data_IF_619700699800
#
_entry.id   IF_619700699800
#
_cell.length_a   1.000
_cell.length_b   1.000
_cell.length_c   1.000
_cell.angle_alpha   90.00
_cell.angle_beta   90.00
_cell.angle_gamma   90.00
#
_symmetry.space_group_name_H-M   'P 1'
#
loop_
_entity.id
_entity.type
_entity.pdbx_description
1 polymer ?
#
# COMPACT_ATOMS: atom_id res chain seq x y z
N UNK A 1 -3.44 -7.85 -3.26
CA UNK A 1 -4.99 -8.06 -3.12
C UNK A 1 -5.55 -6.40 -3.14
N UNK A 2 -6.55 -5.67 -3.55
CA UNK A 2 -6.98 -4.70 -4.16
C UNK A 2 -7.79 -3.75 -2.73
N UNK A 3 -7.01 -2.50 -2.41
CA UNK A 3 -7.11 -2.64 -1.60
C UNK A 3 -8.75 -1.51 -1.54
N UNK A 4 -9.06 -1.10 -2.92
CA UNK A 4 -10.80 -1.14 -2.83
C UNK A 4 -11.76 -1.82 -2.93
N UNK A 5 -11.48 -2.96 -2.83
CA UNK A 5 -12.47 -4.53 -2.80
C UNK A 5 -13.36 -3.75 -1.34
N UNK A 6 -14.51 -4.32 -1.76
CA UNK A 6 -15.44 -3.89 -0.23
C UNK A 6 -16.01 -2.56 -0.28
N UNK A 7 -15.03 -1.44 -1.15
CA UNK A 7 -15.24 0.24 -0.51
C UNK A 7 -16.66 0.36 -1.82
N UNK A 8 -17.31 1.76 -1.49
CA UNK A 8 -18.64 1.87 -1.91
C UNK A 8 -17.92 2.82 -3.28
N UNK A 9 -18.58 3.24 -4.44
CA UNK A 9 -18.06 4.57 -4.92
C UNK A 9 -17.59 5.53 -4.51
N UNK A 10 -18.61 6.11 -3.72
CA UNK A 10 -18.48 6.95 -2.69
C UNK A 10 -17.02 6.79 -1.52
N UNK A 11 -16.32 5.63 -1.16
CA UNK A 11 -15.73 6.04 -0.94
C UNK A 11 -14.28 6.04 -1.43
N UNK A 12 -14.24 5.18 -2.52
CA UNK A 12 -13.12 5.27 -3.38
C UNK A 12 -13.04 6.97 -3.86
N UNK A 13 -13.82 7.34 -4.25
CA UNK A 13 -14.13 9.26 -4.70
C UNK A 13 -13.34 9.77 -3.93
N UNK A 14 -13.79 9.53 -2.35
CA UNK A 14 -13.04 9.98 -1.01
C UNK A 14 -11.30 9.92 -0.78
N UNK A 15 -11.25 8.75 -1.21
CA UNK A 15 -9.86 8.33 -0.58
C UNK A 15 -9.33 9.34 -1.91
N UNK A 16 -9.46 9.10 -3.00
CA UNK A 16 -8.76 9.27 -4.54
C UNK A 16 -8.30 10.90 -4.55
N UNK A 17 -9.63 11.54 -3.69
CA UNK A 17 -9.46 13.04 -3.77
C UNK A 17 -7.90 13.27 -2.91
N UNK A 18 -7.55 12.80 -2.27
CA UNK A 18 -6.73 13.07 -0.98
C UNK A 18 -5.20 12.65 -2.22
N UNK A 19 -5.24 11.46 -2.72
CA UNK A 19 -4.22 11.13 -3.77
C UNK A 19 -3.38 12.04 -4.56
N UNK A 20 -2.15 11.70 -4.74
CA UNK A 20 -1.55 12.82 -6.27
C UNK A 20 -1.13 11.51 -6.90
N UNK A 21 -1.58 11.67 -8.24
CA UNK A 21 -0.74 11.08 -9.02
C UNK A 21 0.34 11.24 -9.54
N UNK A 22 1.38 9.88 -10.05
CA UNK A 22 2.83 10.17 -10.29
C UNK A 22 2.44 8.79 -11.01
N UNK A 23 3.99 9.23 -12.27
CA UNK A 23 4.75 7.98 -12.71
C UNK A 23 6.04 7.77 -12.40
N UNK A 24 6.05 6.23 -12.05
CA UNK A 24 7.49 5.48 -11.31
C UNK A 24 8.14 5.18 -12.70
N UNK A 25 9.51 5.30 -12.95
CA UNK A 25 9.96 4.38 -14.04
C UNK A 25 10.47 3.15 -13.83
N UNK A 26 10.40 2.77 -14.93
CA UNK A 26 10.99 0.78 -14.91
C UNK A 26 12.20 1.05 -14.46
N UNK A 27 13.01 0.14 -13.71
CA UNK A 27 14.09 0.15 -12.70
C UNK A 27 14.27 0.67 -11.50
N UNK A 28 13.13 1.78 -11.11
CA UNK A 28 13.32 2.39 -10.34
C UNK A 28 12.81 1.58 -8.28
N UNK A 29 13.60 1.66 -7.65
CA UNK A 29 13.26 1.38 -6.19
C UNK A 29 13.07 2.61 -5.68
N UNK A 30 11.46 2.53 -5.26
CA UNK A 30 10.95 3.25 -4.87
C UNK A 30 10.23 3.37 -3.32
N UNK A 31 10.72 2.13 -2.83
CA UNK A 31 10.33 1.91 -1.75
C UNK A 31 11.90 1.17 -1.07
N UNK A 32 12.54 1.67 -0.31
CA UNK A 32 13.51 0.62 0.25
C UNK A 32 13.50 0.51 1.32
N UNK A 33 14.27 -1.08 1.78
CA UNK A 33 13.96 -1.32 2.85
C UNK A 33 14.94 -0.89 4.06
N UNK A 34 14.65 -0.26 5.24
CA UNK A 34 15.15 0.10 6.44
C UNK A 34 14.88 1.60 6.11
N UNK A 35 14.74 2.20 4.78
CA UNK A 35 14.37 3.89 5.20
C UNK A 35 12.62 4.41 5.44
N UNK A 36 12.77 5.52 6.26
CA UNK A 36 11.58 5.94 7.24
C UNK A 36 10.36 6.03 5.91
N UNK A 37 9.38 4.80 6.30
CA UNK A 37 7.78 4.97 5.55
C UNK A 37 6.85 6.60 5.85
N UNK A 38 6.94 7.52 4.42
CA UNK A 38 5.92 8.62 4.79
C UNK A 38 5.18 8.52 3.90
N UNK A 39 5.17 7.75 2.72
CA UNK A 39 4.04 7.53 2.06
C UNK A 39 3.71 6.38 1.44
N UNK A 40 2.04 6.11 1.19
CA UNK A 40 1.57 4.72 0.73
C UNK A 40 1.08 5.14 -1.21
N UNK A 41 1.55 4.03 -1.37
CA UNK A 41 0.90 3.79 -2.90
C UNK A 41 -0.12 3.01 -3.36
N UNK A 42 -0.87 3.07 -4.19
CA UNK A 42 -1.82 2.88 -4.95
C UNK A 42 -1.45 2.74 -6.19
N UNK A 43 -1.27 1.50 -6.73
CA UNK A 43 -0.91 1.34 -8.39
C UNK A 43 -2.08 1.00 -9.34
N UNK A 44 -2.18 1.68 -10.10
CA UNK A 44 -3.27 1.47 -11.06
C UNK A 44 -2.59 1.06 -12.50
N UNK A 45 -1.35 0.78 -12.94
CA UNK A 45 -0.86 0.23 -13.74
C UNK A 45 0.03 0.00 -13.50
N UNK A 46 0.84 -1.17 -14.30
CA UNK A 46 1.95 -1.50 -14.44
C UNK A 46 2.48 -2.69 -13.18
N UNK A 47 3.66 -3.25 -13.13
CA UNK A 47 3.99 -4.35 -11.83
C UNK A 47 5.38 -3.78 -11.27
N UNK A 48 5.57 -4.82 -9.78
CA UNK A 48 6.80 -4.17 -9.54
C UNK A 48 6.91 -5.18 -8.32
N UNK A 49 8.26 -5.79 -8.16
CA UNK A 49 8.46 -6.79 -7.04
C UNK A 49 9.21 -6.38 -5.96
N UNK A 50 8.59 -6.83 -5.01
CA UNK A 50 8.53 -6.69 -3.12
C UNK A 50 9.75 -7.43 -2.97
N UNK A 51 11.14 -7.05 -2.77
CA UNK A 51 12.25 -8.03 -1.88
C UNK A 51 12.63 -7.55 -0.51
N UNK A 52 13.28 -8.80 0.22
CA UNK A 52 13.37 -8.62 1.18
C UNK A 52 14.71 -8.98 1.78
N UNK A 53 15.89 -8.03 1.57
CA UNK A 53 17.43 -8.67 0.75
C UNK A 53 17.70 -9.01 -0.58
N UNK A 54 18.27 -9.87 -0.84
CA UNK A 54 18.36 -10.69 -1.98
C UNK A 54 16.91 -11.51 -2.31
N UNK A 55 15.84 -11.94 -1.31
CA UNK A 55 14.72 -12.49 -1.25
C UNK A 55 13.19 -11.49 -2.08
N UNK A 56 13.04 -12.36 -3.30
CA UNK A 56 11.70 -11.81 -3.68
C UNK A 56 10.53 -12.73 -2.57
N UNK A 57 10.05 -11.41 -2.00
CA UNK A 57 8.65 -11.72 -1.57
C UNK A 57 7.28 -12.29 -2.13
N UNK A 58 6.87 -11.17 -3.42
CA UNK A 58 5.91 -11.22 -4.17
C UNK A 58 6.38 -10.12 -5.34
N UNK A 59 5.08 -10.19 -6.23
CA UNK A 59 4.89 -9.36 -7.30
C UNK A 59 3.58 -8.29 -6.90
N UNK A 60 3.81 -7.56 -7.12
CA UNK A 60 2.44 -6.19 -6.70
C UNK A 60 2.24 -5.83 -8.52
N UNK A 61 0.77 -5.76 -8.43
CA UNK A 61 0.07 -5.04 -9.82
C UNK A 61 -1.00 -4.04 -9.58
N UNK A 62 -2.02 -3.82 -10.55
CA UNK A 62 -3.05 -2.97 -10.29
C UNK A 62 -4.18 -3.08 -9.31
N UNK A 63 -4.38 -2.20 -8.47
CA UNK A 63 -4.99 -2.29 -7.27
C UNK A 63 -4.47 -2.34 -5.88
N UNK A 64 -3.11 -2.70 -6.29
CA UNK A 64 -2.42 -3.23 -4.64
C UNK A 64 -1.79 -1.61 -4.46
N UNK A 65 -2.65 -1.71 -2.57
CA UNK A 65 -1.72 -0.68 -2.23
C UNK A 65 -0.47 -1.23 -1.18
N UNK A 66 0.84 0.24 -1.39
CA UNK A 66 1.54 -0.69 -1.07
C UNK A 66 2.08 0.45 0.31
N UNK A 67 3.08 0.02 1.07
CA UNK A 67 3.64 1.30 1.91
C UNK A 67 2.49 1.53 3.52
N UNK A 68 1.71 1.19 3.53
CA UNK A 68 0.25 1.28 4.29
C UNK A 68 0.88 1.40 5.62
N UNK A 69 1.80 -0.08 5.98
CA UNK A 69 1.96 0.23 7.12
C UNK A 69 3.17 0.40 8.19
N UNK A 70 4.39 1.02 7.29
CA UNK A 70 5.27 2.22 7.60
C UNK A 70 4.63 3.41 8.49
N UNK A 71 3.46 3.35 6.80
CA UNK A 71 2.76 4.92 7.15
C UNK A 71 2.16 5.26 8.52
N UNK A 72 1.32 3.89 8.64
CA UNK A 72 0.14 3.91 10.05
C UNK A 72 0.79 3.87 11.35
N UNK A 73 2.15 3.04 11.16
CA UNK A 73 3.35 3.30 12.46
C UNK A 73 4.05 3.97 12.43
N UNK A 74 5.04 4.72 11.68
CA UNK A 74 6.05 5.21 11.52
C UNK A 74 7.55 4.43 11.60
N UNK A 75 6.91 3.29 11.28
CA UNK A 75 8.19 2.67 11.37
C UNK A 75 9.06 2.50 9.63
N UNK A 76 10.37 1.79 9.95
CA UNK A 76 10.68 1.72 8.81
C UNK A 76 10.20 1.18 7.69
N UNK A 77 10.62 0.95 6.59
CA UNK A 77 10.02 0.12 5.60
C UNK A 77 10.47 -1.33 5.78
N UNK A 78 9.63 -2.30 5.85
CA UNK A 78 10.26 -3.64 6.15
C UNK A 78 10.86 -4.85 4.72
N UNK A 79 10.47 -4.27 3.77
CA UNK A 79 10.95 -4.52 2.16
C UNK A 79 11.03 -3.26 1.27
N UNK A 80 11.82 -3.57 0.26
CA UNK A 80 12.17 -2.55 -1.00
C UNK A 80 11.11 -3.17 -2.12
N UNK A 81 10.72 -2.15 -2.72
CA UNK A 81 9.77 -2.54 -4.00
C UNK A 81 10.60 -1.42 -5.32
N UNK A 82 10.81 -2.57 -6.36
CA UNK A 82 11.36 -2.16 -7.72
C UNK A 82 10.81 -1.60 -8.83
N UNK A 83 10.36 -1.01 -9.67
CA UNK A 83 9.02 -0.87 -10.63
C UNK A 83 9.77 -1.75 -11.68
N UNK A 84 9.11 -2.80 -12.42
CA UNK A 84 9.73 -3.80 -12.96
C UNK A 84 9.02 -3.31 -14.82
N UNK A 85 8.28 -2.74 -14.81
CA UNK A 85 7.38 -1.92 -15.57
C UNK A 85 7.42 -0.22 -15.13
N UNK A 86 7.46 0.77 -15.99
CA UNK A 86 6.87 1.88 -15.56
C UNK A 86 5.73 1.51 -14.95
N UNK A 87 5.21 2.93 -13.96
CA UNK A 87 4.35 2.40 -13.15
C UNK A 87 3.30 3.84 -13.30
N UNK A 88 2.09 3.89 -13.45
CA UNK A 88 1.06 4.53 -12.67
C UNK A 88 0.24 4.43 -11.39
N UNK A 89 0.38 5.54 -10.16
CA UNK A 89 0.29 4.93 -9.04
C UNK A 89 -0.58 6.34 -8.29
N UNK A 90 -0.89 6.14 -7.72
CA UNK A 90 -1.56 7.22 -6.94
C UNK A 90 -0.90 7.34 -5.46
N UNK A 91 -0.29 8.03 -5.01
CA UNK A 91 0.49 8.69 -3.58
C UNK A 91 -0.39 9.29 -2.79
N UNK A 92 -0.56 8.65 -1.33
CA UNK A 92 -1.21 9.46 -0.20
C UNK A 92 -0.11 9.55 0.75
N UNK A 93 0.24 10.57 1.00
CA UNK A 93 1.28 11.15 2.51
C UNK A 93 0.57 10.45 3.60
N UNK A 94 1.63 10.42 4.73
CA UNK A 94 1.22 9.46 5.78
C UNK A 94 0.28 11.16 7.00
N UNK A 95 -0.02 12.39 6.72
CA UNK A 95 -0.50 13.03 7.15
C UNK A 95 -2.21 13.24 6.78
N UNK A 96 -2.36 12.67 5.59
CA UNK A 96 -3.17 12.35 4.70
C UNK A 96 -4.19 11.45 4.78
N UNK A 97 -2.83 10.41 5.05
CA UNK A 97 -3.60 8.92 5.44
C UNK A 97 -4.44 9.30 6.77
N UNK A 98 -3.66 9.87 7.49
CA UNK A 98 -4.59 9.97 9.18
C UNK A 98 -5.60 10.54 9.13
N UNK A 99 -5.63 11.90 8.14
CA UNK A 99 -6.97 12.52 8.10
C UNK A 99 -7.95 11.95 7.14
N UNK A 100 -7.98 11.15 6.40
CA UNK A 100 -8.50 9.91 5.65
C UNK A 100 -9.44 9.38 7.36
N UNK A 101 -8.43 8.40 8.05
CA UNK A 101 -8.72 7.62 8.76
C UNK A 101 -9.83 8.30 9.93
N UNK A 102 -9.54 9.37 9.81
CA UNK A 102 -10.33 9.88 11.21
C UNK A 102 -11.69 10.57 10.40
N UNK A 103 -11.75 10.97 9.30
CA UNK A 103 -12.59 10.96 8.73
C UNK A 103 -13.87 10.17 8.38
N UNK A 104 -13.36 8.88 8.05
CA UNK A 104 -13.46 7.96 7.40
C UNK A 104 -13.87 6.76 8.65
N UNK A 105 -14.22 6.30 9.83
CA UNK A 105 -13.99 5.83 10.76
C UNK A 105 -13.99 3.88 9.67
N UNK A 106 -15.34 4.12 8.78
CA UNK A 106 -15.51 2.83 8.44
C UNK A 106 -14.23 2.51 7.34
N UNK A 107 -13.47 2.86 6.51
CA UNK A 107 -12.45 2.70 5.94
C UNK A 107 -11.41 2.64 6.77
N UNK A 108 -11.14 2.80 8.11
CA UNK A 108 -10.06 2.58 8.81
C UNK A 108 -10.56 1.06 9.11
N UNK A 109 -11.67 0.57 9.20
CA UNK A 109 -11.94 -0.85 9.75
C UNK A 109 -11.85 -1.91 8.79
N UNK A 110 -12.67 -0.99 7.65
CA UNK A 110 -11.84 -2.38 6.33
C UNK A 110 -10.55 -2.87 5.98
N UNK A 111 -9.54 -1.50 6.23
CA UNK A 111 -8.21 -1.59 6.02
C UNK A 111 -7.69 -2.47 7.33
N UNK A 112 -8.25 -1.88 8.74
CA UNK A 112 -8.04 -3.00 9.47
C UNK A 112 -8.18 -4.72 9.28
N UNK A 113 -9.18 -4.67 8.61
CA UNK A 113 -9.84 -6.28 8.35
C UNK A 113 -8.92 -7.15 6.88
N UNK A 114 -8.44 -6.08 6.11
CA UNK A 114 -7.54 -6.51 4.98
C UNK A 114 -6.35 -6.76 5.86
N UNK A 115 -5.83 -6.04 7.21
CA UNK A 115 -4.35 -6.73 7.34
C UNK A 115 -4.56 -7.95 7.96
N UNK A 116 -5.84 -8.03 8.99
CA UNK A 116 -5.80 -9.41 9.36
C UNK A 116 -5.92 -10.25 8.75
N UNK A 117 -6.28 -10.50 7.08
CA UNK A 117 -6.62 -11.28 6.33
C UNK A 117 -5.20 -11.63 5.79
N UNK A 118 -4.11 -10.35 6.03
CA UNK A 118 -3.49 -10.53 5.44
C UNK A 118 -2.20 -11.80 5.98
N UNK A 119 -1.89 -10.91 7.25
CA UNK A 119 -1.73 -11.89 8.42
C UNK A 119 -2.24 -13.61 8.92
N UNK A 120 -3.36 -13.47 8.38
CA UNK A 120 -4.12 -14.70 8.45
C UNK A 120 -3.53 -15.87 7.42
N UNK A 121 -2.85 -15.21 6.29
CA UNK A 121 -2.57 -15.74 4.78
C UNK A 121 -1.11 -16.64 5.00
N UNK A 122 -0.59 -15.60 5.90
CA UNK A 122 1.24 -15.67 6.15
C UNK A 122 1.46 -16.79 7.42
N UNK A 123 0.09 -17.01 8.56
CA UNK A 123 0.05 -17.70 9.75
C UNK A 123 -1.06 -18.24 9.70
N UNK A 124 -1.16 -19.26 8.77
CA UNK A 124 -2.65 -19.86 8.78
C UNK A 124 -2.64 -20.61 10.25
N UNK A 125 -1.88 -21.11 11.01
CA UNK A 125 -2.41 -21.35 12.48
C UNK A 125 -2.53 -20.31 13.73
N UNK A 126 -2.76 -19.38 12.97
CA UNK A 126 -2.84 -17.73 13.67
C UNK A 126 -4.44 -18.06 14.56
N UNK A 127 -4.73 -18.08 15.82
CA UNK A 127 -6.35 -18.07 15.90
C UNK A 127 -6.24 -16.81 16.36
N UNK A 128 -7.73 -15.80 15.90
CA UNK A 128 -7.90 -14.39 16.32
C UNK A 128 -8.88 -14.62 16.46
#
# INVERSE_FOLDING_TARGET
MDFFRGLSKADIRNVRRLMTPTTIKAGKEFITEGAPGRQAFLVLSGRATVRRGSKILTVVGPGDFLGEMSVLTGDHRTASVIADTDLEVEVLNRREFASLLEEQPKLAIKLLMAVINRLRQLEPGLVG
#
